data_IF_064989555666
#
_entry.id   IF_064989555666
#
_cell.length_a   1.000
_cell.length_b   1.000
_cell.length_c   1.000
_cell.angle_alpha   90.00
_cell.angle_beta   90.00
_cell.angle_gamma   90.00
#
_symmetry.space_group_name_H-M   'P 1'
#
loop_
_entity.id
_entity.type
_entity.pdbx_description
1 polymer ?
#
# COMPACT_ATOMS: atom_id res chain seq x y z
N UNK A 1 -13.85 -13.13 41.39
CA UNK A 1 -12.80 -12.83 40.49
C UNK A 1 -13.82 -13.05 39.16
N UNK A 2 -13.55 -11.81 38.43
CA UNK A 2 -14.09 -11.76 37.19
C UNK A 2 -12.97 -11.89 36.22
N UNK A 3 -13.05 -13.17 35.40
CA UNK A 3 -12.17 -13.55 34.40
C UNK A 3 -12.40 -12.46 33.41
N UNK A 4 -11.98 -11.45 33.26
CA UNK A 4 -11.63 -10.66 32.07
C UNK A 4 -11.38 -11.56 30.50
N UNK A 5 -11.67 -12.10 29.98
CA UNK A 5 -11.69 -12.42 28.69
C UNK A 5 -10.80 -11.06 27.91
N UNK A 6 -9.47 -11.56 27.73
CA UNK A 6 -9.38 -10.72 26.52
C UNK A 6 -9.45 -11.24 25.26
N UNK A 7 -10.71 -9.94 24.62
CA UNK A 7 -10.88 -10.36 23.68
C UNK A 7 -9.80 -10.08 22.26
N UNK A 8 -8.54 -10.88 21.88
CA UNK A 8 -8.65 -10.57 21.33
C UNK A 8 -8.94 -10.06 19.90
N UNK A 9 -9.20 -9.11 19.47
CA UNK A 9 -9.80 -8.54 18.60
C UNK A 9 -9.23 -9.06 17.32
N UNK A 10 -9.78 -9.43 16.27
CA UNK A 10 -9.02 -10.49 15.36
C UNK A 10 -8.91 -9.37 14.31
N UNK A 11 -8.04 -9.07 13.03
CA UNK A 11 -7.94 -8.39 12.31
C UNK A 11 -9.46 -8.51 11.44
N UNK A 12 -9.79 -6.51 11.15
CA UNK A 12 -10.95 -6.62 10.42
C UNK A 12 -10.01 -6.83 8.82
N UNK A 13 -10.89 -7.63 7.99
CA UNK A 13 -10.50 -8.14 6.67
C UNK A 13 -11.39 -7.40 5.76
N UNK A 14 -11.04 -6.83 4.60
CA UNK A 14 -11.35 -6.08 3.51
C UNK A 14 -11.57 -7.01 2.60
N UNK A 15 -12.44 -7.39 1.14
CA UNK A 15 -12.32 -7.79 0.50
C UNK A 15 -12.31 -6.63 -0.72
N UNK A 16 -13.08 -5.47 -0.57
CA UNK A 16 -13.28 -4.93 -1.72
C UNK A 16 -12.12 -3.23 -1.42
N UNK A 17 -11.61 -3.04 -2.43
CA UNK A 17 -10.64 -2.06 -2.21
C UNK A 17 -11.31 -0.26 -2.25
N UNK A 18 -12.80 -0.75 -2.34
CA UNK A 18 -13.35 1.08 -2.19
C UNK A 18 -13.82 1.41 -0.67
N UNK A 19 -14.48 0.05 -0.42
CA UNK A 19 -14.88 0.15 0.96
C UNK A 19 -13.55 -0.38 2.32
N UNK A 20 -12.53 -0.34 1.59
CA UNK A 20 -11.19 -0.42 2.38
C UNK A 20 -10.88 1.20 2.43
N UNK A 21 -10.73 1.77 1.33
CA UNK A 21 -10.58 3.12 1.35
C UNK A 21 -11.48 4.11 2.05
N UNK A 22 -12.92 3.62 2.00
CA UNK A 22 -13.56 4.67 2.37
C UNK A 22 -13.20 4.80 3.95
N UNK A 23 -12.90 3.37 4.59
CA UNK A 23 -12.72 3.02 6.26
C UNK A 23 -11.03 3.64 6.21
N UNK A 24 -10.01 3.91 5.59
CA UNK A 24 -9.01 4.89 5.77
C UNK A 24 -9.15 5.96 5.90
N UNK A 25 -10.33 6.51 4.84
CA UNK A 25 -10.71 8.63 4.83
C UNK A 25 -11.59 8.72 5.87
N UNK A 26 -12.21 7.98 6.64
CA UNK A 26 -12.95 7.97 7.95
C UNK A 26 -12.09 7.82 8.85
N UNK A 27 -10.71 7.40 8.79
CA UNK A 27 -9.88 6.61 10.37
C UNK A 27 -9.29 8.32 10.64
N UNK A 28 -8.77 7.63 12.09
CA UNK A 28 -8.18 9.09 12.71
C UNK A 28 -6.86 8.98 11.94
N UNK A 29 -6.12 8.02 11.65
CA UNK A 29 -4.81 8.02 11.02
C UNK A 29 -4.59 9.29 9.67
N UNK A 30 -5.93 9.10 8.65
CA UNK A 30 -6.11 9.97 7.87
C UNK A 30 -6.01 11.39 7.83
N UNK A 31 -7.00 11.51 9.03
CA UNK A 31 -7.55 12.93 9.48
C UNK A 31 -6.14 13.84 9.70
N UNK A 32 -5.57 12.74 11.16
CA UNK A 32 -4.13 13.51 11.65
C UNK A 32 -3.17 13.46 10.45
N UNK A 33 -2.79 12.68 9.34
CA UNK A 33 -2.20 12.70 8.88
C UNK A 33 -2.02 14.06 7.69
N UNK A 34 -3.76 14.09 7.27
CA UNK A 34 -3.96 14.89 6.33
C UNK A 34 -3.82 16.64 7.07
N UNK A 35 -4.62 16.70 8.41
CA UNK A 35 -4.23 17.97 9.02
C UNK A 35 -2.97 18.71 9.04
N UNK A 36 -2.14 17.69 9.46
CA UNK A 36 -0.70 17.72 9.60
C UNK A 36 0.23 17.88 8.17
N UNK A 37 -0.40 17.39 6.78
CA UNK A 37 0.30 17.62 5.87
C UNK A 37 -0.01 19.09 5.57
N UNK A 38 -1.27 19.92 6.04
CA UNK A 38 -1.57 21.04 5.96
C UNK A 38 -1.61 22.39 6.51
N UNK A 39 -0.75 21.69 7.85
CA UNK A 39 -0.41 22.95 8.93
C UNK A 39 0.58 23.90 8.29
N UNK A 40 0.34 24.91 8.88
CA UNK A 40 1.40 26.32 8.52
C UNK A 40 1.34 26.39 6.92
N UNK A 41 0.44 25.70 5.70
CA UNK A 41 0.30 26.09 4.77
C UNK A 41 -0.83 27.33 4.30
N UNK A 42 -0.61 28.45 3.70
CA UNK A 42 -1.58 29.30 3.62
C UNK A 42 -2.14 28.94 2.19
N UNK A 43 -3.49 28.86 1.55
CA UNK A 43 -4.21 28.98 0.47
C UNK A 43 -5.10 29.58 -0.06
N UNK A 44 -4.95 30.21 -1.03
CA UNK A 44 -6.28 30.59 -1.76
C UNK A 44 -7.64 30.57 -1.39
N UNK A 45 -7.99 30.99 -1.85
CA UNK A 45 -9.31 31.02 -1.35
C UNK A 45 -10.14 29.97 -2.71
N UNK A 46 -9.91 30.08 -3.73
CA UNK A 46 -10.01 28.97 -5.01
C UNK A 46 -9.53 27.57 -4.85
N UNK A 47 -8.70 27.43 -4.06
CA UNK A 47 -8.10 25.96 -3.86
C UNK A 47 -9.79 25.32 -2.91
N UNK A 48 -10.36 24.47 -3.67
CA UNK A 48 -11.06 23.59 -2.83
C UNK A 48 -10.57 22.37 -2.22
N UNK A 49 -11.55 22.00 -1.15
CA UNK A 49 -11.06 20.65 -0.54
C UNK A 49 -10.93 19.45 -1.09
N UNK A 50 -11.37 19.60 -2.37
CA UNK A 50 -11.04 18.05 -3.36
C UNK A 50 -9.60 18.02 -3.86
N UNK A 51 -9.72 19.38 -4.41
CA UNK A 51 -8.12 19.97 -4.74
C UNK A 51 -6.79 19.56 -3.78
N UNK A 52 -7.53 20.19 -2.89
CA UNK A 52 -6.30 19.26 -1.56
C UNK A 52 -6.27 17.90 -1.13
N UNK A 53 -7.60 17.24 -1.21
CA UNK A 53 -7.46 16.04 -0.81
C UNK A 53 -6.83 15.54 -2.46
N UNK A 54 -7.02 15.86 -3.23
CA UNK A 54 -6.13 14.80 -4.53
C UNK A 54 -4.58 15.27 -4.51
N UNK A 55 -3.78 16.59 -3.91
CA UNK A 55 -2.87 17.23 -3.25
C UNK A 55 -2.31 15.91 -2.34
N UNK A 56 -3.05 16.03 -1.30
CA UNK A 56 -2.32 15.22 -0.33
C UNK A 56 -2.68 13.65 -0.84
N UNK A 57 -3.50 13.10 -0.97
CA UNK A 57 -3.93 11.32 -1.77
C UNK A 57 -2.30 11.62 -2.85
N UNK A 58 -2.58 12.35 -3.91
CA UNK A 58 -1.31 12.15 -4.53
C UNK A 58 0.26 12.07 -4.20
N UNK A 59 0.42 12.31 -2.17
CA UNK A 59 1.87 12.46 -1.63
C UNK A 59 2.32 11.53 -0.72
N UNK A 60 3.57 11.11 -0.68
CA UNK A 60 3.95 9.99 -0.09
C UNK A 60 3.34 9.83 1.51
N UNK A 61 3.25 11.15 2.03
CA UNK A 61 2.57 11.31 3.65
C UNK A 61 1.42 10.53 3.52
N UNK A 62 0.88 10.33 2.79
CA UNK A 62 -0.63 9.45 2.79
C UNK A 62 -0.42 8.44 2.75
N UNK A 63 -0.05 7.79 1.39
CA UNK A 63 0.87 6.70 1.12
C UNK A 63 1.06 5.80 2.34
N UNK A 64 2.19 6.39 3.10
CA UNK A 64 2.70 6.09 4.77
C UNK A 64 1.65 5.70 5.75
N UNK A 65 0.63 7.08 5.87
CA UNK A 65 -0.55 6.92 6.53
C UNK A 65 -1.14 5.90 6.31
N UNK A 66 -2.07 5.27 4.90
CA UNK A 66 -2.29 4.00 4.45
C UNK A 66 -1.66 2.63 5.59
N UNK A 67 -0.22 2.89 4.90
CA UNK A 67 0.17 1.23 5.39
C UNK A 67 0.57 1.51 7.05
N UNK A 68 0.77 2.63 7.58
CA UNK A 68 0.52 2.46 8.95
C UNK A 68 -1.10 1.72 9.56
N UNK A 69 -1.83 2.83 8.96
CA UNK A 69 -3.32 2.47 9.29
C UNK A 69 -3.39 1.01 9.06
N UNK A 70 -3.24 0.02 7.91
CA UNK A 70 -3.20 -0.99 8.06
C UNK A 70 -2.24 -1.96 9.09
N UNK A 71 -1.46 -1.72 9.48
CA UNK A 71 -0.02 -1.67 10.84
C UNK A 71 -0.69 -1.66 11.93
N UNK A 72 -1.36 -0.74 12.75
CA UNK A 72 -2.05 -0.58 13.02
C UNK A 72 -3.42 -0.54 14.33
N UNK A 73 -4.07 -0.70 13.40
CA UNK A 73 -5.85 -1.12 13.27
C UNK A 73 -6.09 -2.65 12.91
N UNK A 74 -4.97 -3.43 12.48
CA UNK A 74 -5.66 -4.63 12.24
C UNK A 74 -6.44 -4.72 10.95
N UNK A 75 -6.69 -4.03 10.20
CA UNK A 75 -7.41 -3.36 8.66
C UNK A 75 -6.78 -3.86 7.83
N UNK A 76 -6.98 -4.54 7.68
CA UNK A 76 -6.08 -5.52 5.80
C UNK A 76 -7.20 -5.47 4.60
N UNK A 77 -6.80 -5.33 3.57
CA UNK A 77 -7.07 -6.02 2.48
C UNK A 77 -6.70 -7.10 1.43
N UNK A 78 -7.47 -7.70 1.51
CA UNK A 78 -6.81 -8.89 1.10
C UNK A 78 -7.03 -8.80 -0.58
N UNK A 79 -6.39 -9.54 -1.61
CA UNK A 79 -6.53 -9.67 -3.24
C UNK A 79 -7.74 -10.86 -3.05
N UNK A 80 -9.06 -10.09 -3.53
CA UNK A 80 -10.15 -10.90 -3.50
C UNK A 80 -10.24 -10.48 -5.38
N UNK A 81 -10.20 -11.06 -6.51
CA UNK A 81 -9.75 -10.63 -7.70
C UNK A 81 -11.00 -10.59 -8.17
N UNK A 82 -12.39 -10.97 -7.61
CA UNK A 82 -13.82 -10.34 -8.02
C UNK A 82 -14.03 -9.41 -8.11
N UNK A 83 -13.44 -8.51 -7.16
CA UNK A 83 -13.34 -6.62 -6.85
C UNK A 83 -12.67 -6.02 -7.92
N UNK A 84 -11.75 -6.89 -8.79
CA UNK A 84 -11.15 -6.42 -10.02
C UNK A 84 -11.09 -6.09 -11.02
N UNK A 85 -10.68 -5.16 -12.46
CA UNK A 85 -10.74 -5.57 -13.21
C UNK A 85 -9.55 -6.88 -14.27
N UNK A 86 -9.94 -7.09 -15.00
CA UNK A 86 -8.87 -8.31 -15.86
C UNK A 86 -7.27 -7.96 -16.00
N UNK A 87 -7.32 -7.05 -16.08
CA UNK A 87 -5.69 -5.58 -16.07
C UNK A 87 -5.05 -5.92 -15.61
N UNK A 88 -6.11 -5.48 -14.02
CA UNK A 88 -5.17 -5.27 -12.91
C UNK A 88 -4.76 -7.04 -12.27
N UNK A 89 -5.58 -7.59 -12.35
CA UNK A 89 -5.75 -9.68 -12.21
C UNK A 89 -4.46 -9.66 -12.86
N UNK A 90 -4.04 -9.63 -14.14
CA UNK A 90 -2.79 -10.07 -14.97
C UNK A 90 -1.13 -9.36 -14.26
N UNK A 91 -1.45 -8.23 -14.39
CA UNK A 91 -0.64 -7.48 -13.42
C UNK A 91 -0.02 -7.83 -12.37
N UNK A 92 -1.22 -7.76 -11.48
CA UNK A 92 -1.21 -8.16 -10.03
C UNK A 92 -0.35 -9.58 -9.31
N UNK A 93 -0.72 -10.64 -10.45
CA UNK A 93 -0.88 -11.54 -10.49
C UNK A 93 0.75 -12.16 -11.18
N UNK A 94 1.42 -11.50 -12.10
CA UNK A 94 2.70 -11.31 -12.28
C UNK A 94 3.67 -10.98 -11.74
N UNK A 95 3.33 -9.82 -10.58
CA UNK A 95 4.03 -9.06 -9.72
C UNK A 95 4.47 -9.92 -8.44
N UNK A 96 3.06 -10.62 -8.11
CA UNK A 96 3.27 -11.54 -7.06
C UNK A 96 3.93 -12.96 -7.45
N UNK A 97 3.84 -13.63 -8.34
CA UNK A 97 5.23 -14.47 -9.20
C UNK A 97 5.98 -14.04 -9.07
N UNK A 98 6.72 -12.83 -9.71
CA UNK A 98 8.15 -12.30 -9.61
C UNK A 98 8.48 -12.16 -8.04
N UNK A 99 7.58 -11.84 -6.97
CA UNK A 99 8.09 -12.11 -5.91
C UNK A 99 8.43 -13.35 -5.27
N UNK A 100 7.40 -14.24 -5.12
CA UNK A 100 7.44 -16.02 -4.93
C UNK A 100 8.49 -16.65 -5.83
N UNK A 101 9.31 -16.42 -6.95
CA UNK A 101 9.86 -16.90 -7.81
C UNK A 101 11.51 -16.43 -6.98
N UNK A 102 11.60 -15.13 -6.59
CA UNK A 102 12.77 -14.81 -6.11
C UNK A 102 12.94 -15.00 -4.73
N UNK A 103 12.12 -15.50 -3.73
CA UNK A 103 11.91 -16.06 -2.61
C UNK A 103 12.60 -17.62 -2.66
N UNK A 104 12.14 -18.11 -3.78
CA UNK A 104 12.46 -19.61 -3.78
C UNK A 104 13.93 -19.67 -4.43
N UNK A 105 14.76 -19.01 -4.23
CA UNK A 105 16.39 -18.39 -5.01
C UNK A 105 16.78 -18.82 -6.11
N UNK A 106 15.22 -18.87 -7.01
CA UNK A 106 15.94 -18.55 -8.68
C UNK A 106 16.45 -17.34 -9.28
N UNK A 107 16.83 -16.36 -8.65
CA UNK A 107 17.38 -15.58 -8.60
C UNK A 107 19.00 -15.79 -7.85
N UNK A 108 20.07 -15.40 -8.35
CA UNK A 108 21.34 -15.68 -7.27
C UNK A 108 22.40 -14.57 -8.18
N UNK A 109 23.42 -13.63 -6.66
CA UNK A 109 24.05 -12.98 -7.32
C UNK A 109 23.77 -11.46 -7.54
N UNK A 110 24.88 -10.35 -7.52
CA UNK A 110 24.07 -8.84 -7.41
C UNK A 110 24.00 -8.34 -8.48
N UNK A 111 24.24 -8.65 -9.30
CA UNK A 111 23.19 -8.68 -11.24
C UNK A 111 21.95 -8.81 -10.86
N UNK A 112 21.96 -10.37 -10.53
CA UNK A 112 20.58 -10.75 -10.13
C UNK A 112 19.10 -9.99 -9.48
N UNK A 113 19.96 -9.79 -8.61
CA UNK A 113 19.07 -8.53 -7.55
C UNK A 113 18.77 -7.31 -7.70
N UNK A 114 19.72 -6.70 -8.62
CA UNK A 114 19.78 -5.15 -9.13
C UNK A 114 18.29 -5.30 -10.34
N UNK A 115 18.57 -6.75 -11.01
CA UNK A 115 17.24 -7.06 -12.24
C UNK A 115 15.51 -6.60 -11.63
N UNK A 116 16.35 -8.17 -10.72
CA UNK A 116 15.08 -8.48 -10.28
C UNK A 116 14.40 -7.13 -9.66
N UNK A 117 15.12 -6.03 -8.67
CA UNK A 117 14.38 -5.07 -8.14
C UNK A 117 14.19 -4.29 -9.06
N UNK A 118 14.38 -3.70 -9.84
CA UNK A 118 14.12 -3.62 -11.13
C UNK A 118 12.72 -4.09 -11.97
N UNK A 119 12.41 -5.37 -12.00
CA UNK A 119 11.13 -6.10 -12.49
C UNK A 119 10.29 -6.01 -11.48
N UNK A 120 10.57 -5.47 -10.26
CA UNK A 120 9.53 -5.39 -9.49
C UNK A 120 8.70 -4.57 -9.01
N UNK A 121 10.13 -3.18 -9.37
CA UNK A 121 9.46 -1.67 -9.44
C UNK A 121 8.75 -1.29 -10.26
N UNK A 122 8.85 -2.36 -11.34
CA UNK A 122 7.98 -1.93 -12.95
C UNK A 122 6.64 -2.91 -12.50
N UNK A 123 6.65 -3.68 -12.45
CA UNK A 123 5.73 -4.63 -12.37
C UNK A 123 4.58 -3.97 -11.05
N UNK A 124 4.79 -3.67 -10.07
CA UNK A 124 4.21 -2.84 -9.60
C UNK A 124 3.62 -1.63 -9.57
N UNK A 125 4.14 -1.02 -10.47
CA UNK A 125 4.20 -0.08 -10.92
C UNK A 125 2.71 0.12 -12.16
N UNK A 126 3.16 -1.05 -12.92
CA UNK A 126 2.27 -1.47 -14.01
C UNK A 126 0.87 -1.77 -12.91
N UNK A 127 0.74 -2.91 -11.66
CA UNK A 127 -0.35 -2.80 -10.92
C UNK A 127 -0.85 -1.76 -10.57
N UNK A 128 -0.49 -0.80 -10.25
CA UNK A 128 -0.59 0.70 -9.58
C UNK A 128 -1.58 1.29 -10.54
N UNK A 129 -0.67 1.47 -11.77
CA UNK A 129 -1.81 2.53 -13.09
C UNK A 129 -2.98 1.84 -13.15
N UNK A 130 -2.74 0.71 -13.37
CA UNK A 130 -4.31 -0.22 -13.54
C UNK A 130 -5.51 -0.18 -12.54
N UNK A 131 -5.11 -0.09 -11.74
CA UNK A 131 -5.67 -0.01 -10.08
C UNK A 131 -5.93 1.90 -10.21
N UNK A 132 -5.05 2.56 -10.48
CA UNK A 132 -5.38 3.96 -10.41
C UNK A 132 -6.56 3.98 -11.24
N UNK A 133 -6.49 4.29 -12.24
CA UNK A 133 -7.48 4.51 -13.52
C UNK A 133 -8.89 3.88 -13.56
N UNK A 134 -8.88 2.06 -12.93
CA UNK A 134 -10.13 1.61 -12.97
C UNK A 134 -11.19 2.31 -11.21
N UNK A 135 -10.00 2.83 -10.39
CA UNK A 135 -10.54 2.95 -9.06
C UNK A 135 -10.86 4.83 -9.47
N UNK A 136 -10.41 5.34 -9.98
CA UNK A 136 -9.95 6.84 -10.06
C UNK A 136 -9.67 7.33 -8.76
N UNK A 137 -8.33 6.85 -8.27
CA UNK A 137 -7.87 7.49 -6.99
C UNK A 137 -6.36 7.44 -7.77
N UNK A 138 -5.59 8.11 -6.66
CA UNK A 138 -4.35 8.83 -6.93
C UNK A 138 -2.93 7.04 -7.26
N UNK A 139 -2.42 7.75 -7.91
CA UNK A 139 -1.27 6.56 -8.72
C UNK A 139 -0.11 6.06 -6.82
N UNK A 140 -0.41 6.79 -6.01
CA UNK A 140 0.20 6.40 -5.01
C UNK A 140 -0.15 5.62 -4.04
N UNK A 141 -1.69 5.74 -3.85
CA UNK A 141 -2.61 5.61 -2.99
C UNK A 141 -2.88 3.92 -4.05
N UNK A 142 -3.02 3.86 -5.21
CA UNK A 142 -2.59 2.54 -5.79
C UNK A 142 -1.50 1.65 -5.39
N UNK A 143 -0.30 2.41 -5.28
CA UNK A 143 0.74 1.56 -4.86
C UNK A 143 0.82 1.47 -3.29
N UNK A 144 0.21 1.93 -2.56
CA UNK A 144 0.03 2.25 -1.23
C UNK A 144 -1.22 0.93 -1.07
N UNK A 145 -2.16 0.70 -1.65
CA UNK A 145 -2.96 -0.81 -1.73
C UNK A 145 -2.29 -2.49 -1.95
N UNK A 146 -1.90 -2.09 -3.08
CA UNK A 146 -1.24 -3.45 -3.61
C UNK A 146 0.11 -3.65 -2.61
N UNK A 147 0.67 -2.79 -2.00
CA UNK A 147 1.73 -3.08 -1.04
C UNK A 147 1.52 -4.04 0.42
N UNK A 148 -0.47 -3.19 0.81
CA UNK A 148 -1.18 -3.17 1.65
C UNK A 148 -1.49 -5.36 1.44
N UNK A 149 -2.00 -5.37 0.05
CA UNK A 149 -2.48 -6.77 -0.28
C UNK A 149 -0.84 -7.68 -0.49
N UNK A 150 0.30 -7.36 -0.70
CA UNK A 150 1.14 -8.08 -0.90
C UNK A 150 1.90 -8.09 0.65
N UNK A 151 1.10 -7.38 1.57
CA UNK A 151 2.13 -7.79 2.75
C UNK A 151 0.98 -9.02 3.73
N UNK A 152 -0.24 -9.01 3.11
CA UNK A 152 -1.14 -9.97 4.03
C UNK A 152 -1.03 -11.38 2.59
N UNK A 153 -0.55 -11.16 1.66
CA UNK A 153 0.06 -12.53 0.90
C UNK A 153 0.98 -13.08 1.44
N UNK A 154 1.65 -12.73 2.44
CA UNK A 154 2.80 -12.38 2.79
C UNK A 154 4.16 -12.55 1.94
N UNK A 155 4.20 -11.66 1.05
CA UNK A 155 5.14 -11.53 0.09
C UNK A 155 6.05 -10.16 0.57
N UNK A 156 5.36 -9.62 1.14
CA UNK A 156 6.33 -8.45 2.01
C UNK A 156 6.28 -8.09 3.12
N UNK A 157 6.48 -7.47 4.08
CA UNK A 157 6.51 -6.94 5.53
C UNK A 157 6.45 -5.24 5.50
N UNK A 158 5.69 -5.36 6.52
CA UNK A 158 5.47 -3.45 7.25
C UNK A 158 6.83 -2.73 7.50
N UNK A 159 8.44 -3.63 7.69
CA UNK A 159 9.18 -3.10 7.96
C UNK A 159 9.98 -2.61 6.86
N UNK A 160 9.82 -3.16 5.63
CA UNK A 160 10.00 -2.83 3.93
C UNK A 160 9.20 -2.19 3.67
N UNK A 161 8.03 -2.18 4.16
CA UNK A 161 7.00 -1.15 3.96
C UNK A 161 7.15 0.39 4.01
N UNK A 162 7.09 1.10 3.23
CA UNK A 162 7.65 2.85 3.23
C UNK A 162 8.93 2.77 3.29
N UNK A 163 9.85 2.21 3.22
CA UNK A 163 11.74 2.11 2.90
C UNK A 163 11.66 2.50 1.25
N UNK A 164 12.48 4.02 0.92
CA UNK A 164 12.68 4.18 -0.07
C UNK A 164 13.64 2.40 -0.48
N UNK A 165 14.02 2.37 -2.13
CA UNK A 165 14.14 1.34 -2.77
C UNK A 165 15.44 1.02 -2.20
N UNK A 166 16.51 2.20 -2.45
CA UNK A 166 17.63 2.31 -1.55
C UNK A 166 18.05 1.57 -0.18
N UNK A 167 17.29 1.65 0.60
CA UNK A 167 17.37 1.26 1.77
C UNK A 167 16.99 -0.33 1.98
N UNK A 168 15.77 -0.51 1.31
CA UNK A 168 16.14 -2.35 0.80
C UNK A 168 16.96 -2.99 0.40
N UNK A 169 18.11 -2.64 -0.28
CA UNK A 169 19.09 -2.99 -0.64
C UNK A 169 19.92 -3.30 0.08
N UNK A 170 19.86 -1.70 1.45
CA UNK A 170 21.16 -1.77 2.62
C UNK A 170 20.70 -2.84 3.24
N UNK A 171 19.57 -3.25 3.71
CA UNK A 171 19.06 -4.63 4.31
C UNK A 171 19.17 -6.03 4.44
N UNK A 172 19.68 -6.02 2.62
CA UNK A 172 19.50 -7.26 2.03
C UNK A 172 21.20 -7.79 2.10
N UNK A 173 21.72 -6.87 2.16
CA UNK A 173 23.30 -6.96 2.51
C UNK A 173 24.15 -7.36 3.52
N UNK A 174 22.70 -7.87 4.71
CA UNK A 174 23.68 -8.11 5.95
C UNK A 174 23.51 -9.75 6.13
#
# INVERSE_FOLDING_TARGET
MRNTETIENLPQLFNDPVEYLTCFRDSASYRNSYAKFYEGKEFSQEVSEIDKRDVFEGDETCRKSLIEFARTQDMILMYTPEYYGESFKDNIKDYFSLIKDFAKGRVSGGEGVAAYDRLRGSYHDAAAQELSDSMGISHRLARGLIQVMTIHEGLDTFDSAGQDERRRMMSMLR
#
